data_IF_983140040242
#
_entry.id   IF_983140040242
#
_cell.length_a   1.000
_cell.length_b   1.000
_cell.length_c   1.000
_cell.angle_alpha   90.00
_cell.angle_beta   90.00
_cell.angle_gamma   90.00
#
_symmetry.space_group_name_H-M   'P 1'
#
loop_
_entity.id
_entity.type
_entity.pdbx_description
1 polymer ?
#
# COMPACT_ATOMS: atom_id res chain seq x y z
N UNK A 1 -21.71 16.09 37.53
CA UNK A 1 -22.12 15.79 39.12
C UNK A 1 -23.43 14.77 38.68
N UNK A 2 -23.59 13.57 39.15
CA UNK A 2 -24.79 12.94 39.50
C UNK A 2 -26.31 13.49 39.18
N UNK A 3 -26.85 13.58 38.17
CA UNK A 3 -28.39 14.00 38.76
C UNK A 3 -29.86 13.52 38.78
N UNK A 4 -30.32 13.51 39.35
CA UNK A 4 -31.66 13.26 40.11
C UNK A 4 -32.63 13.73 39.96
N UNK A 5 -33.54 13.43 38.91
CA UNK A 5 -35.20 13.95 38.45
C UNK A 5 -36.09 13.54 38.81
N UNK A 6 -36.98 13.80 39.07
CA UNK A 6 -38.48 13.39 39.69
C UNK A 6 -39.33 14.36 38.58
N UNK A 7 -40.38 13.94 38.38
CA UNK A 7 -41.44 14.37 37.53
C UNK A 7 -42.84 14.57 38.57
N UNK A 8 -43.64 15.81 38.31
CA UNK A 8 -45.13 15.65 39.02
C UNK A 8 -45.87 16.49 38.46
N UNK A 9 -47.02 15.56 38.37
CA UNK A 9 -48.14 16.71 37.92
C UNK A 9 -48.69 17.48 38.60
N UNK A 10 -49.40 18.38 37.42
CA UNK A 10 -50.26 19.35 38.57
C UNK A 10 -51.60 19.99 38.19
N UNK A 11 -52.44 19.63 38.77
CA UNK A 11 -53.76 20.71 38.01
C UNK A 11 -54.11 22.15 38.48
N UNK A 12 -54.73 22.73 38.35
CA UNK A 12 -55.28 24.39 39.01
C UNK A 12 -56.62 24.16 39.02
N UNK A 13 -57.49 24.27 40.00
CA UNK A 13 -58.49 24.38 40.41
C UNK A 13 -58.78 25.69 41.27
N UNK A 14 -59.31 26.89 39.92
CA UNK A 14 -58.96 28.25 40.35
C UNK A 14 -57.44 28.92 40.50
N UNK A 15 -57.09 29.56 41.75
CA UNK A 15 -55.83 30.25 42.06
C UNK A 15 -54.96 28.63 42.89
N UNK A 16 -55.60 27.76 42.72
CA UNK A 16 -54.97 26.39 43.80
C UNK A 16 -54.06 25.48 42.98
N UNK A 17 -52.83 25.39 42.91
CA UNK A 17 -52.52 24.19 42.12
C UNK A 17 -52.51 22.98 43.35
N UNK A 18 -52.97 21.49 42.45
CA UNK A 18 -52.85 20.22 43.14
C UNK A 18 -52.32 19.60 42.73
N UNK A 19 -51.25 19.31 43.33
CA UNK A 19 -49.86 18.57 42.98
C UNK A 19 -50.14 16.84 43.43
N UNK A 20 -49.89 16.17 42.15
CA UNK A 20 -49.62 14.68 42.06
C UNK A 20 -48.72 14.03 43.17
N UNK A 21 -48.80 13.31 43.63
CA UNK A 21 -47.35 12.32 43.91
C UNK A 21 -46.16 12.35 42.56
N UNK A 22 -45.10 12.61 43.52
CA UNK A 22 -43.97 12.36 42.66
C UNK A 22 -43.43 10.72 41.68
N UNK A 23 -43.14 11.49 41.02
CA UNK A 23 -42.54 10.01 40.19
C UNK A 23 -41.65 9.43 41.14
N UNK A 24 -41.52 8.10 40.37
CA UNK A 24 -39.96 7.34 41.15
C UNK A 24 -38.46 8.15 40.61
N UNK A 25 -37.54 8.69 41.24
CA UNK A 25 -36.40 8.86 40.54
C UNK A 25 -35.42 8.35 40.42
N UNK A 26 -34.92 8.89 38.83
CA UNK A 26 -34.43 8.96 38.13
C UNK A 26 -33.10 9.08 37.88
N UNK A 27 -31.80 8.76 38.05
CA UNK A 27 -30.76 9.18 37.99
C UNK A 27 -30.06 9.53 36.81
N UNK A 28 -29.02 10.53 36.50
CA UNK A 28 -28.66 10.68 35.16
C UNK A 28 -27.11 11.07 35.66
N UNK A 29 -26.26 10.29 35.09
CA UNK A 29 -25.04 11.00 35.50
C UNK A 29 -23.78 10.96 34.05
N UNK A 30 -23.57 11.95 33.84
CA UNK A 30 -22.77 12.72 32.40
C UNK A 30 -21.48 11.31 32.26
N UNK A 31 -21.30 11.13 31.23
CA UNK A 31 -20.50 9.98 31.02
C UNK A 31 -19.72 10.39 29.33
N UNK A 32 -18.90 10.40 29.06
CA UNK A 32 -17.71 10.94 28.05
C UNK A 32 -18.69 9.90 27.04
N UNK A 33 -19.18 10.57 25.92
CA UNK A 33 -19.82 10.20 24.22
C UNK A 33 -17.96 9.39 23.71
N UNK A 34 -18.09 8.16 23.79
CA UNK A 34 -16.84 7.26 22.58
C UNK A 34 -17.72 7.41 20.95
N UNK A 35 -16.59 7.72 20.66
CA UNK A 35 -16.77 8.45 18.81
C UNK A 35 -16.02 6.99 17.99
N UNK A 36 -14.58 6.54 18.56
CA UNK A 36 -14.35 5.65 17.52
C UNK A 36 -12.72 5.01 18.13
N UNK A 37 -12.54 3.50 17.86
CA UNK A 37 -10.94 2.49 17.96
C UNK A 37 -10.68 2.79 16.60
N UNK A 38 -9.60 2.95 16.71
CA UNK A 38 -8.74 3.01 15.32
C UNK A 38 -7.49 2.28 15.33
N UNK A 39 -7.40 0.78 14.82
CA UNK A 39 -6.00 0.23 14.86
C UNK A 39 -5.05 1.10 14.05
N UNK A 40 -3.73 1.39 14.75
CA UNK A 40 -2.56 2.27 13.99
C UNK A 40 -1.20 1.17 13.92
N UNK A 41 -0.47 1.67 13.10
CA UNK A 41 1.07 0.86 13.07
C UNK A 41 1.29 -0.70 13.55
N UNK A 42 0.29 -1.37 13.75
CA UNK A 42 -0.01 -2.75 13.53
C UNK A 42 0.32 -3.38 15.19
N UNK A 43 0.12 -1.77 16.31
CA UNK A 43 0.77 -2.19 17.77
C UNK A 43 0.00 -1.17 18.29
N UNK A 44 -0.84 -0.70 17.87
CA UNK A 44 -1.66 0.77 18.59
C UNK A 44 -3.15 0.58 18.21
N UNK A 45 -3.64 1.41 19.43
CA UNK A 45 -5.15 1.61 18.91
C UNK A 45 -4.95 3.38 19.04
N UNK A 46 -6.05 4.22 18.58
CA UNK A 46 -6.19 5.66 19.04
C UNK A 46 -7.69 5.47 19.11
N UNK A 47 -8.29 5.85 20.34
CA UNK A 47 -9.49 6.20 21.00
C UNK A 47 -9.82 7.24 20.68
N UNK A 48 -11.56 7.98 20.49
CA UNK A 48 -11.14 9.23 20.71
C UNK A 48 -13.00 9.07 20.84
N UNK A 49 -13.43 10.22 21.89
CA UNK A 49 -14.64 10.68 22.44
C UNK A 49 -14.58 12.26 22.22
N UNK A 50 -15.89 12.50 22.46
CA UNK A 50 -16.71 14.03 22.83
C UNK A 50 -15.76 14.51 24.09
N UNK A 51 -15.88 15.74 24.01
CA UNK A 51 -14.82 16.56 25.53
C UNK A 51 -16.46 16.75 26.22
N UNK A 52 -16.11 16.25 27.88
CA UNK A 52 -17.06 16.10 28.28
C UNK A 52 -16.91 17.72 29.25
N UNK A 53 -17.88 19.02 29.33
CA UNK A 53 -17.10 20.09 30.01
C UNK A 53 -17.66 19.79 31.45
N UNK A 54 -16.59 20.49 32.15
CA UNK A 54 -16.03 20.69 33.19
C UNK A 54 -16.06 18.98 34.31
N UNK A 55 -15.13 18.19 33.08
CA UNK A 55 -14.01 17.44 33.43
C UNK A 55 -12.75 17.88 33.84
N UNK A 56 -11.82 17.44 34.44
CA UNK A 56 -10.40 17.80 34.82
C UNK A 56 -9.58 17.52 34.17
N UNK A 57 -9.74 15.82 33.45
CA UNK A 57 -8.80 14.73 32.45
C UNK A 57 -9.87 13.54 32.52
N UNK A 58 -9.71 13.10 31.93
CA UNK A 58 -9.70 11.87 31.49
C UNK A 58 -9.11 10.35 32.23
N UNK A 59 -9.44 9.28 32.59
CA UNK A 59 -9.30 7.96 32.42
C UNK A 59 -9.41 6.97 31.13
N UNK A 60 -9.06 6.46 30.48
CA UNK A 60 -9.14 5.40 29.84
C UNK A 60 -8.58 3.85 30.46
N UNK A 61 -9.88 3.20 29.89
CA UNK A 61 -9.57 1.52 30.31
C UNK A 61 -10.12 0.91 29.32
N UNK A 62 -9.42 -0.26 29.20
CA UNK A 62 -9.52 -1.16 28.14
C UNK A 62 -9.91 -2.99 28.79
N UNK A 63 -10.33 -3.31 27.45
CA UNK A 63 -10.08 -4.99 27.99
C UNK A 63 -10.11 -5.89 26.64
N UNK A 64 -9.40 -6.53 26.58
CA UNK A 64 -8.82 -7.49 25.51
C UNK A 64 -9.21 -8.86 25.52
N UNK A 65 -10.14 -9.04 24.69
CA UNK A 65 -10.92 -10.45 24.01
C UNK A 65 -11.69 -10.55 25.10
N UNK A 66 -12.55 -9.61 25.68
CA UNK A 66 -13.98 -9.80 26.46
C UNK A 66 -13.30 -9.68 27.63
N UNK A 67 -12.39 -9.65 28.28
CA UNK A 67 -11.19 -9.81 29.51
C UNK A 67 -12.13 -8.56 30.60
N UNK A 68 -11.76 -8.57 31.77
CA UNK A 68 -12.24 -7.71 32.28
C UNK A 68 -11.48 -6.16 32.49
N UNK A 69 -12.53 -5.33 32.89
CA UNK A 69 -11.65 -3.77 32.46
C UNK A 69 -10.09 -3.63 32.99
N UNK A 70 -9.48 -3.17 32.46
CA UNK A 70 -7.91 -2.62 33.11
C UNK A 70 -7.81 -1.03 32.66
N UNK A 71 -7.25 -0.21 33.49
CA UNK A 71 -6.82 0.93 32.90
C UNK A 71 -5.53 0.87 31.68
N UNK A 72 -5.67 1.79 31.31
CA UNK A 72 -4.69 2.07 29.80
C UNK A 72 -4.14 3.11 30.06
N UNK A 73 -4.40 4.04 30.77
CA UNK A 73 -4.40 5.48 30.92
C UNK A 73 -4.74 6.64 31.68
N UNK A 74 -4.51 7.26 32.28
CA UNK A 74 -4.63 8.93 33.48
C UNK A 74 -4.50 9.94 33.14
N UNK A 75 -5.54 10.98 33.72
CA UNK A 75 -4.86 12.49 33.84
C UNK A 75 -4.41 12.79 32.39
N UNK A 76 -5.72 12.00 31.51
CA UNK A 76 -5.54 12.43 30.21
C UNK A 76 -6.60 13.75 30.50
N UNK A 77 -5.63 14.80 29.23
CA UNK A 77 -6.33 16.29 28.83
C UNK A 77 -6.59 16.32 27.74
N UNK A 78 -6.56 15.52 26.87
CA UNK A 78 -7.20 15.86 25.36
C UNK A 78 -8.64 14.57 25.52
N UNK A 79 -9.33 14.63 24.41
CA UNK A 79 -10.57 14.03 23.76
C UNK A 79 -10.29 12.62 23.46
N UNK A 80 -8.56 12.41 23.38
CA UNK A 80 -8.41 11.10 23.01
C UNK A 80 -7.23 10.71 23.24
N UNK A 81 -6.57 9.08 22.94
CA UNK A 81 -5.67 8.20 23.55
C UNK A 81 -4.99 7.46 22.71
N UNK A 82 -4.11 7.01 22.43
CA UNK A 82 -3.02 6.13 21.87
C UNK A 82 -2.78 5.21 22.74
N UNK A 83 -3.52 3.89 22.87
CA UNK A 83 -2.75 2.89 23.64
C UNK A 83 -1.94 2.10 22.49
N UNK A 84 -0.74 1.79 22.94
CA UNK A 84 0.30 1.12 22.41
C UNK A 84 0.53 0.13 22.97
N UNK A 85 1.66 -0.83 22.62
CA UNK A 85 2.50 -2.33 22.95
C UNK A 85 1.03 -3.36 22.88
N UNK A 86 0.71 -2.82 22.02
CA UNK A 86 -0.80 -4.04 21.77
C UNK A 86 -0.29 -5.02 20.84
N UNK A 87 -0.95 -6.41 21.01
CA UNK A 87 -0.57 -7.35 20.56
C UNK A 87 -1.57 -7.64 18.64
N UNK A 88 -0.92 -7.86 17.96
CA UNK A 88 -1.56 -8.21 16.43
C UNK A 88 -2.64 -9.18 16.63
N UNK A 89 -3.56 -8.51 15.88
CA UNK A 89 -5.00 -9.66 16.18
C UNK A 89 -5.61 -9.61 16.93
N UNK A 90 -5.39 -9.14 18.17
CA UNK A 90 -6.15 -9.15 19.24
C UNK A 90 -7.38 -8.39 19.39
N UNK A 91 -8.62 -8.27 20.10
CA UNK A 91 -9.25 -7.33 20.18
C UNK A 91 -9.18 -6.70 21.21
N UNK A 92 -9.65 -5.65 21.34
CA UNK A 92 -9.19 -4.68 22.39
C UNK A 92 -11.13 -3.33 22.56
N UNK A 93 -11.37 -3.81 23.54
CA UNK A 93 -12.41 -2.84 24.04
C UNK A 93 -12.18 -1.63 24.63
N UNK A 94 -12.92 -0.06 24.81
CA UNK A 94 -12.63 0.82 25.49
C UNK A 94 -13.52 1.45 25.81
N UNK A 95 -12.97 1.85 26.90
CA UNK A 95 -14.25 3.01 27.68
C UNK A 95 -13.40 4.11 28.41
N UNK A 96 -14.17 4.88 28.41
CA UNK A 96 -13.58 6.36 29.24
C UNK A 96 -14.78 6.54 30.59
N UNK A 97 -13.84 7.14 31.69
CA UNK A 97 -14.27 8.03 32.50
C UNK A 97 -13.88 9.37 32.47
N UNK A 98 -14.65 10.44 32.71
CA UNK A 98 -14.01 12.19 33.26
C UNK A 98 -13.52 11.71 34.63
N UNK A 99 -12.75 12.93 34.85
CA UNK A 99 -12.36 12.82 36.34
C UNK A 99 -12.57 14.63 37.06
N UNK A 100 -13.71 15.22 37.93
CA UNK A 100 -13.58 16.23 38.55
C UNK A 100 -13.16 16.12 39.86
N UNK A 101 -12.02 16.72 40.50
CA UNK A 101 -11.74 16.12 41.27
C UNK A 101 -11.36 14.95 42.00
N UNK A 102 -11.58 14.04 42.75
CA UNK A 102 -11.50 12.68 43.09
C UNK A 102 -12.78 12.05 42.59
N UNK A 103 -13.26 12.92 42.49
CA UNK A 103 -14.71 11.91 41.71
C UNK A 103 -14.66 11.69 40.21
N UNK A 104 -14.94 10.44 39.93
CA UNK A 104 -15.28 9.79 38.12
C UNK A 104 -16.53 9.75 37.77
N UNK A 105 -16.97 10.14 36.42
CA UNK A 105 -18.41 10.28 35.79
C UNK A 105 -18.42 8.60 35.84
N UNK A 106 -19.74 8.04 35.00
CA UNK A 106 -20.52 6.84 34.78
C UNK A 106 -19.50 6.88 33.32
N UNK A 107 -19.75 6.20 32.79
CA UNK A 107 -19.27 5.03 31.95
C UNK A 107 -19.67 4.10 30.74
N UNK A 108 -20.02 4.10 29.61
CA UNK A 108 -20.18 3.25 28.78
C UNK A 108 -19.76 2.01 28.85
N UNK A 109 -20.52 0.82 29.52
CA UNK A 109 -20.41 -0.79 29.59
C UNK A 109 -20.50 -1.74 28.38
N UNK A 110 -20.48 -0.73 27.03
CA UNK A 110 -20.38 -1.97 26.31
C UNK A 110 -19.30 -1.73 25.90
N UNK A 111 -18.60 0.24 25.44
CA UNK A 111 -17.41 0.83 25.16
C UNK A 111 -17.77 0.91 23.64
N UNK A 112 -16.30 0.70 22.76
CA UNK A 112 -16.06 0.80 21.71
C UNK A 112 -14.48 -0.06 21.28
N UNK A 113 -14.65 -0.57 20.04
CA UNK A 113 -13.93 -1.94 20.13
C UNK A 113 -12.63 -1.89 18.67
N UNK A 114 -12.12 -2.01 18.88
CA UNK A 114 -10.91 -2.42 17.61
C UNK A 114 -9.93 -3.80 17.65
N UNK A 115 -10.02 -4.59 16.31
CA UNK A 115 -8.84 -5.11 16.40
C UNK A 115 -7.68 -4.66 15.54
N UNK A 116 -6.78 -4.81 16.94
CA UNK A 116 -5.44 -4.97 16.06
C UNK A 116 -5.11 -4.98 14.75
N UNK A 117 -4.97 -4.38 13.91
CA UNK A 117 -4.57 -4.68 12.32
C UNK A 117 -3.31 -4.64 11.55
N UNK A 118 -2.91 -5.14 10.90
CA UNK A 118 -1.37 -4.73 10.05
C UNK A 118 -1.81 -3.20 9.86
N UNK A 119 -0.21 -2.70 9.73
CA UNK A 119 0.32 -1.35 9.44
C UNK A 119 -0.26 -1.55 8.04
N UNK A 120 -0.34 -0.11 6.75
CA UNK A 120 -0.02 -0.46 5.83
C UNK A 120 0.89 -0.63 5.14
N UNK A 121 1.13 -1.22 4.08
CA UNK A 121 2.71 -1.74 3.73
C UNK A 121 3.07 -0.67 2.54
N UNK A 122 4.75 -0.57 3.16
CA UNK A 122 5.71 0.39 2.33
C UNK A 122 5.91 -0.05 0.91
N UNK A 123 4.71 0.26 0.16
CA UNK A 123 5.10 0.27 -1.12
C UNK A 123 6.73 0.11 -1.71
N UNK A 124 6.99 -0.73 -2.81
CA UNK A 124 8.65 -0.75 -3.06
C UNK A 124 8.61 -0.17 -4.59
N UNK A 125 8.98 -0.51 -5.29
CA UNK A 125 8.60 -0.71 -6.69
C UNK A 125 8.22 -1.78 -7.42
N UNK A 126 7.69 -0.74 -8.97
CA UNK A 126 7.30 -2.29 -10.15
C UNK A 126 8.20 -1.67 -11.10
N UNK A 127 8.35 -2.51 -11.59
CA UNK A 127 9.89 -2.57 -12.63
C UNK A 127 9.49 -3.91 -13.64
N UNK A 128 9.98 -3.54 -14.42
CA UNK A 128 9.63 -4.32 -15.75
C UNK A 128 10.46 -5.98 -15.71
N UNK A 129 9.76 -6.77 -15.97
CA UNK A 129 10.00 -8.44 -15.63
C UNK A 129 10.28 -8.67 -16.80
N UNK A 130 9.75 -8.48 -18.08
CA UNK A 130 9.40 -8.82 -19.54
C UNK A 130 8.50 -8.10 -19.99
N UNK A 131 8.71 -8.37 -21.49
CA UNK A 131 7.60 -7.38 -22.49
C UNK A 131 5.80 -7.83 -22.18
N UNK A 132 5.60 -8.20 -21.30
CA UNK A 132 4.24 -9.04 -20.76
C UNK A 132 3.95 -8.92 -18.98
N UNK A 133 5.49 -8.87 -18.78
CA UNK A 133 5.08 -9.11 -17.07
C UNK A 133 5.63 -8.18 -16.14
N UNK A 134 5.17 -7.98 -15.07
CA UNK A 134 6.04 -6.40 -14.29
C UNK A 134 6.25 -7.29 -13.25
N UNK A 135 7.06 -7.21 -12.05
CA UNK A 135 7.54 -7.04 -10.58
C UNK A 135 7.39 -6.45 -9.26
N UNK A 136 6.38 -6.59 -8.59
CA UNK A 136 6.02 -5.75 -7.79
C UNK A 136 7.13 -6.26 -6.61
N UNK A 137 7.26 -5.03 -5.85
CA UNK A 137 8.13 -5.30 -4.34
C UNK A 137 7.52 -4.18 -3.47
N UNK A 138 7.72 -5.18 -2.11
CA UNK A 138 7.08 -4.32 -1.19
C UNK A 138 8.13 -4.54 0.42
N UNK A 139 7.90 -3.78 1.51
CA UNK A 139 8.64 -3.61 2.78
C UNK A 139 7.80 -5.10 3.77
N UNK A 140 8.49 -5.86 4.12
CA UNK A 140 8.20 -6.93 4.77
C UNK A 140 7.29 -6.14 6.14
N UNK A 141 6.24 -6.50 6.81
CA UNK A 141 5.66 -6.18 7.94
C UNK A 141 5.42 -7.22 8.78
N UNK A 142 6.09 -7.27 10.15
CA UNK A 142 6.29 -7.97 11.34
C UNK A 142 4.94 -8.54 11.81
N UNK A 143 4.95 -9.84 11.82
CA UNK A 143 3.55 -10.41 12.41
C UNK A 143 2.56 -10.61 10.89
N UNK A 144 2.89 -10.11 10.01
CA UNK A 144 1.96 -10.45 8.83
C UNK A 144 2.26 -11.59 8.23
N UNK A 145 0.53 -12.62 7.99
CA UNK A 145 0.45 -13.92 7.80
C UNK A 145 0.81 -14.20 6.46
N UNK A 146 1.04 -12.91 5.55
CA UNK A 146 0.49 -12.68 3.98
C UNK A 146 0.14 -11.45 3.55
N UNK A 147 0.46 -11.23 2.23
CA UNK A 147 -0.38 -10.11 1.47
C UNK A 147 -1.24 -9.98 0.15
N UNK A 148 -2.29 -9.70 0.65
CA UNK A 148 -3.48 -9.07 -1.12
C UNK A 148 -2.63 -8.09 -1.78
N UNK A 149 -2.12 -8.83 -2.67
CA UNK A 149 -2.40 -7.48 -4.18
C UNK A 149 -3.78 -7.45 -4.51
N UNK A 150 -3.48 -5.84 -4.81
CA UNK A 150 -4.34 -5.35 -5.64
C UNK A 150 -3.89 -4.70 -7.17
N UNK A 151 -5.21 -4.79 -7.99
CA UNK A 151 -4.49 -3.75 -9.22
C UNK A 151 -6.16 -2.80 -9.54
N UNK A 152 -5.74 -1.80 -9.85
CA UNK A 152 -6.66 -0.91 -10.51
C UNK A 152 -7.49 -1.22 -11.90
N UNK A 153 -8.22 -1.11 -11.90
CA UNK A 153 -9.36 -1.53 -13.18
C UNK A 153 -10.25 -0.35 -12.47
N UNK A 154 -10.54 0.48 -14.39
CA UNK A 154 -11.68 0.84 -14.25
C UNK A 154 -11.70 1.88 -12.79
N UNK A 155 -10.88 2.32 -12.26
CA UNK A 155 -11.12 3.49 -11.04
C UNK A 155 -11.06 2.25 -10.12
N UNK A 156 -11.60 1.19 -9.76
CA UNK A 156 -11.53 0.56 -8.76
C UNK A 156 -10.27 -0.63 -8.46
N UNK A 157 -10.17 -0.61 -7.44
CA UNK A 157 -9.17 -1.73 -6.80
C UNK A 157 -9.70 -3.64 -7.08
N UNK A 158 -9.41 -4.08 -8.12
CA UNK A 158 -9.96 -5.49 -7.77
C UNK A 158 -8.20 -6.51 -7.47
N UNK A 159 -8.66 -7.98 -6.79
CA UNK A 159 -7.84 -8.34 -5.91
C UNK A 159 -6.98 -8.92 -7.41
N UNK A 160 -5.80 -9.05 -7.53
CA UNK A 160 -5.10 -9.75 -8.15
C UNK A 160 -4.46 -11.02 -7.87
N UNK A 161 -4.26 -11.37 -6.53
CA UNK A 161 -3.35 -12.25 -5.79
C UNK A 161 -3.41 -12.41 -4.44
N UNK A 162 -2.76 -13.33 -3.80
CA UNK A 162 -2.18 -13.51 -2.77
C UNK A 162 -0.64 -14.01 -2.33
N UNK A 163 -0.09 -13.81 -1.20
CA UNK A 163 1.35 -14.18 -1.67
C UNK A 163 1.96 -14.15 0.08
N UNK A 164 2.63 -15.04 0.34
CA UNK A 164 3.42 -15.03 1.47
C UNK A 164 5.01 -13.82 1.37
N UNK A 165 5.09 -13.76 0.20
CA UNK A 165 5.96 -13.37 -0.37
C UNK A 165 6.41 -11.78 -0.21
N UNK A 166 7.54 -11.00 -0.15
CA UNK A 166 7.45 -9.49 -0.03
C UNK A 166 7.47 -8.90 -1.98
N UNK A 167 7.54 -9.78 -2.49
CA UNK A 167 7.06 -9.65 -3.85
C UNK A 167 6.68 -10.48 -5.01
N UNK A 168 5.95 -9.83 -6.27
CA UNK A 168 5.10 -10.59 -7.03
C UNK A 168 5.33 -10.41 -7.97
N UNK A 169 5.44 -11.26 -8.99
CA UNK A 169 5.26 -11.22 -10.95
C UNK A 169 3.81 -10.95 -11.18
N UNK A 170 3.22 -10.27 -11.75
CA UNK A 170 2.37 -10.08 -12.29
C UNK A 170 2.67 -10.46 -13.96
N UNK A 171 1.70 -11.26 -14.44
CA UNK A 171 1.96 -11.86 -15.89
C UNK A 171 0.40 -11.66 -16.58
N UNK A 172 0.95 -11.10 -17.50
CA UNK A 172 -0.42 -11.04 -18.57
C UNK A 172 -1.30 -12.00 -18.89
N UNK A 173 -2.66 -12.18 -18.42
CA UNK A 173 -3.94 -12.95 -18.63
C UNK A 173 -4.87 -11.39 -19.08
N UNK A 174 -5.73 -12.50 -19.66
CA UNK A 174 -7.11 -12.41 -20.24
C UNK A 174 -7.81 -11.69 -19.15
N UNK A 175 -7.88 -11.93 -17.90
CA UNK A 175 -8.53 -11.10 -16.50
C UNK A 175 -7.29 -10.37 -16.00
N UNK A 176 -6.37 -9.99 -16.18
CA UNK A 176 -5.24 -8.64 -16.18
C UNK A 176 -4.25 -8.53 -16.80
N UNK A 177 -4.92 -7.95 -18.03
CA UNK A 177 -3.47 -7.45 -19.05
C UNK A 177 -2.93 -6.79 -18.71
N UNK A 178 -1.53 -7.27 -19.12
CA UNK A 178 0.13 -6.39 -19.02
C UNK A 178 0.40 -6.15 -20.19
N UNK A 179 -0.24 -5.33 -20.78
CA UNK A 179 0.35 -4.73 -22.02
C UNK A 179 1.82 -4.05 -21.99
N UNK A 180 2.21 -4.58 -22.83
CA UNK A 180 3.99 -3.62 -23.04
C UNK A 180 3.87 -1.82 -23.37
N UNK A 181 4.32 -0.86 -22.43
CA UNK A 181 4.24 0.37 -22.49
C UNK A 181 2.90 0.93 -21.47
N UNK A 182 2.20 0.22 -21.84
CA UNK A 182 1.01 0.68 -20.56
C UNK A 182 1.35 0.03 -19.01
N UNK A 183 0.75 0.95 -18.65
CA UNK A 183 1.02 1.60 -16.91
C UNK A 183 -0.01 1.10 -16.45
N UNK A 184 0.14 -0.33 -15.45
CA UNK A 184 -0.80 -0.87 -14.36
C UNK A 184 -0.58 -0.46 -13.02
N UNK A 185 -1.36 -0.13 -12.21
CA UNK A 185 -1.22 0.44 -10.87
C UNK A 185 -1.32 -0.39 -10.02
N UNK A 186 -1.21 -0.31 -8.91
CA UNK A 186 -1.13 -1.68 -7.74
C UNK A 186 -1.04 -1.08 -6.23
N UNK A 187 -1.85 -1.98 -5.55
CA UNK A 187 -1.62 -1.39 -3.70
C UNK A 187 -1.36 -3.10 -3.53
N UNK A 188 -0.67 -2.97 -2.12
CA UNK A 188 -0.75 -4.44 -1.48
C UNK A 188 -1.40 -4.21 0.13
N UNK A 189 -2.07 -4.83 0.91
CA UNK A 189 -1.72 -4.86 2.28
C UNK A 189 -1.79 -5.98 2.64
N UNK A 190 -1.06 -6.05 3.84
CA UNK A 190 -0.96 -7.42 4.88
C UNK A 190 -2.26 -7.87 5.32
N UNK A 191 -2.01 -9.00 6.07
CA UNK A 191 -3.04 -9.56 6.70
C UNK A 191 -2.56 -10.28 8.03
N UNK A 192 -2.81 -10.64 8.85
CA UNK A 192 -2.38 -11.59 9.79
C UNK A 192 -3.91 -12.24 10.39
N UNK A 193 -3.84 -13.66 10.66
CA UNK A 193 -4.47 -14.65 11.17
C UNK A 193 -4.68 -14.81 13.11
N UNK A 194 -5.67 -14.65 13.87
CA UNK A 194 -5.86 -15.01 14.64
C UNK A 194 -7.35 -15.81 15.32
N UNK A 195 -7.54 -17.10 16.41
CA UNK A 195 -8.59 -17.28 16.62
C UNK A 195 -9.41 -17.20 14.69
N UNK A 196 -8.75 -18.39 14.07
CA UNK A 196 -9.53 -18.06 12.36
C UNK A 196 -10.53 -17.18 12.09
N UNK A 197 -10.14 -16.57 12.25
CA UNK A 197 -9.75 -15.05 11.75
C UNK A 197 -9.02 -14.55 10.75
N UNK A 198 -9.18 -13.82 9.41
CA UNK A 198 -8.19 -13.30 8.79
C UNK A 198 -8.63 -11.78 9.17
N UNK A 199 -7.42 -10.77 9.11
CA UNK A 199 -7.58 -9.40 9.51
C UNK A 199 -6.46 -8.68 8.31
N UNK A 200 -6.98 -7.69 8.10
CA UNK A 200 -6.83 -7.05 6.86
C UNK A 200 -6.02 -6.20 7.08
N UNK A 201 -4.93 -5.05 7.05
CA UNK A 201 -4.13 -3.66 7.37
C UNK A 201 -4.79 -2.82 6.48
N UNK A 202 -4.68 -1.98 6.45
CA UNK A 202 -4.66 -0.49 5.11
C UNK A 202 -4.34 -0.96 4.16
N UNK A 203 -4.54 -0.02 3.05
CA UNK A 203 -3.34 -0.13 1.87
C UNK A 203 -3.42 1.18 0.96
N UNK A 204 -2.57 1.90 0.31
CA UNK A 204 -2.31 2.73 0.08
C UNK A 204 -3.63 3.09 -0.97
N UNK A 205 -4.04 3.90 -1.38
CA UNK A 205 -5.28 4.82 -2.00
C UNK A 205 -4.95 5.19 -3.58
N UNK A 206 -3.50 5.77 -3.39
CA UNK A 206 -2.96 5.94 -4.62
C UNK A 206 -2.31 4.92 -5.79
N UNK A 207 -1.77 3.89 -5.17
CA UNK A 207 -0.44 2.98 -5.31
C UNK A 207 0.26 2.97 -5.91
N UNK A 208 0.96 2.43 -6.68
CA UNK A 208 2.52 2.58 -7.52
C UNK A 208 2.45 1.54 -8.79
N UNK A 209 2.91 2.44 -10.23
CA UNK A 209 2.39 2.49 -11.44
C UNK A 209 3.63 1.56 -11.60
N UNK A 210 3.72 0.74 -12.40
CA UNK A 210 5.00 0.39 -13.49
C UNK A 210 4.59 0.04 -14.82
N UNK A 211 5.16 -0.39 -15.91
CA UNK A 211 5.06 -0.90 -17.02
C UNK A 211 5.91 -2.44 -17.97
N UNK A 212 5.00 -2.89 -18.45
CA UNK A 212 6.18 -4.27 -19.18
C UNK A 212 6.88 -3.61 -20.12
N UNK A 213 7.95 -4.06 -20.41
CA UNK A 213 8.89 -3.72 -21.26
C UNK A 213 9.87 -4.66 -22.20
N UNK A 214 10.43 -4.81 -23.25
CA UNK A 214 11.23 -5.63 -23.25
C UNK A 214 12.26 -5.77 -22.86
N UNK A 215 13.07 -7.07 -22.40
CA UNK A 215 13.93 -6.91 -21.68
C UNK A 215 15.07 -6.36 -21.69
N UNK A 216 15.80 -6.26 -21.48
CA UNK A 216 17.84 -6.03 -21.68
C UNK A 216 18.47 -7.01 -22.24
N UNK A 217 18.84 -7.00 -23.73
CA UNK A 217 19.83 -7.88 -24.21
C UNK A 217 21.52 -7.81 -24.09
N UNK A 218 22.05 -8.55 -24.73
CA UNK A 218 23.61 -8.36 -24.29
C UNK A 218 24.07 -8.83 -25.98
N UNK A 219 25.24 -8.55 -26.05
CA UNK A 219 25.79 -8.06 -27.11
C UNK A 219 26.35 -10.02 -27.03
N UNK A 220 26.62 -10.42 -27.64
CA UNK A 220 27.16 -12.09 -27.55
C UNK A 220 28.88 -11.87 -28.47
N UNK A 221 28.76 -11.50 -29.32
CA UNK A 221 30.19 -11.29 -30.02
C UNK A 221 30.04 -9.48 -30.95
N UNK A 222 31.28 -9.47 -31.09
CA UNK A 222 31.95 -8.09 -32.10
C UNK A 222 32.86 -8.80 -33.18
N UNK A 223 32.23 -9.16 -34.56
CA UNK A 223 33.34 -9.52 -35.42
C UNK A 223 33.85 -8.79 -36.52
N UNK A 224 35.11 -7.99 -36.50
CA UNK A 224 35.57 -7.16 -37.42
C UNK A 224 36.01 -7.75 -38.53
N UNK A 225 35.48 -7.00 -39.68
CA UNK A 225 36.00 -7.32 -41.33
C UNK A 225 36.65 -5.98 -41.56
N UNK A 226 37.17 -5.82 -43.04
CA UNK A 226 37.34 -4.66 -43.37
C UNK A 226 36.19 -3.68 -44.00
N UNK A 227 36.15 -2.54 -43.23
CA UNK A 227 35.40 -1.66 -43.12
C UNK A 227 34.03 -2.19 -42.68
N UNK A 228 33.65 -2.87 -41.78
CA UNK A 228 32.44 -4.25 -41.33
C UNK A 228 32.91 -3.85 -39.73
N UNK A 229 31.83 -4.38 -39.12
CA UNK A 229 31.66 -5.26 -37.96
C UNK A 229 30.05 -6.04 -37.73
N UNK A 230 30.53 -6.94 -37.72
CA UNK A 230 29.39 -8.00 -37.07
C UNK A 230 29.29 -7.80 -36.25
N UNK A 231 27.80 -7.51 -35.74
CA UNK A 231 27.38 -7.60 -34.15
C UNK A 231 26.21 -8.97 -34.01
N UNK A 232 26.38 -9.76 -33.06
CA UNK A 232 25.48 -10.70 -32.73
C UNK A 232 25.07 -10.32 -31.41
N UNK A 233 23.84 -10.80 -30.59
CA UNK A 233 23.00 -10.11 -29.59
C UNK A 233 22.41 -11.92 -29.19
N UNK A 234 21.73 -11.49 -28.17
CA UNK A 234 20.71 -12.81 -27.43
C UNK A 234 19.75 -12.07 -27.66
N UNK A 235 18.45 -13.55 -27.67
CA UNK A 235 17.37 -13.19 -28.30
C UNK A 235 16.73 -12.77 -26.89
N UNK A 236 15.47 -11.88 -26.86
CA UNK A 236 14.88 -11.50 -26.04
C UNK A 236 13.30 -11.56 -25.93
N UNK A 237 12.57 -12.58 -25.35
CA UNK A 237 11.48 -12.79 -25.29
C UNK A 237 10.54 -11.83 -25.69
N UNK A 238 9.57 -12.03 -26.91
CA UNK A 238 8.40 -10.91 -27.40
C UNK A 238 8.97 -9.96 -28.25
N UNK A 239 10.13 -9.60 -28.38
CA UNK A 239 10.73 -8.64 -29.13
C UNK A 239 10.31 -8.75 -30.72
N UNK A 240 9.83 -7.93 -31.07
CA UNK A 240 9.53 -7.25 -32.60
C UNK A 240 10.69 -7.18 -33.44
N UNK A 241 11.73 -6.54 -33.13
CA UNK A 241 13.16 -6.46 -33.26
C UNK A 241 13.99 -5.93 -32.43
N UNK A 242 14.98 -5.49 -33.14
CA UNK A 242 16.33 -4.50 -32.21
C UNK A 242 16.67 -3.11 -32.86
N UNK A 243 17.26 -2.43 -31.78
CA UNK A 243 17.69 -1.42 -32.40
C UNK A 243 19.32 -1.48 -31.82
N UNK A 244 20.54 -1.59 -33.14
CA UNK A 244 21.52 -1.21 -32.89
C UNK A 244 22.32 -0.12 -32.61
N UNK A 245 22.66 0.75 -31.76
CA UNK A 245 23.65 1.77 -31.62
C UNK A 245 24.93 1.57 -32.10
N UNK A 246 25.52 2.71 -32.86
CA UNK A 246 27.30 2.57 -33.15
C UNK A 246 27.23 3.70 -33.01
N UNK A 247 29.00 3.92 -32.63
CA UNK A 247 29.43 5.29 -32.92
C UNK A 247 31.10 5.05 -32.90
N UNK A 248 31.49 6.09 -33.25
CA UNK A 248 33.06 6.19 -33.15
C UNK A 248 33.61 6.92 -31.51
N UNK A 249 32.75 7.38 -30.59
CA UNK A 249 32.57 8.42 -29.32
C UNK A 249 31.96 7.04 -28.37
N UNK A 250 32.60 6.64 -27.20
CA UNK A 250 31.52 6.06 -25.82
C UNK A 250 29.98 6.49 -25.77
N UNK A 251 30.12 8.24 -25.61
CA UNK A 251 29.04 8.89 -25.15
C UNK A 251 28.05 9.57 -26.32
N UNK A 252 28.54 9.87 -27.27
CA UNK A 252 27.64 10.40 -28.11
C UNK A 252 27.85 10.02 -29.76
N UNK A 253 27.04 10.88 -30.56
CA UNK A 253 27.35 10.37 -31.66
C UNK A 253 26.90 8.98 -32.12
N UNK A 254 25.76 8.61 -31.81
CA UNK A 254 25.21 7.35 -32.43
C UNK A 254 24.41 7.43 -33.56
N UNK A 255 24.73 6.55 -34.42
CA UNK A 255 23.82 6.03 -35.50
C UNK A 255 23.32 4.98 -35.00
N UNK A 256 21.88 4.63 -35.83
CA UNK A 256 21.39 3.46 -35.58
C UNK A 256 21.08 2.88 -36.79
N UNK A 257 20.77 1.28 -36.50
CA UNK A 257 20.40 0.52 -37.40
C UNK A 257 19.27 -0.35 -36.66
N UNK A 258 17.70 -0.75 -37.27
CA UNK A 258 17.11 -1.64 -37.41
C UNK A 258 16.66 -2.40 -37.72
N UNK A 259 16.51 -3.84 -37.13
CA UNK A 259 16.28 -4.80 -37.37
C UNK A 259 15.12 -5.90 -37.09
N UNK A 260 14.34 -6.80 -37.59
CA UNK A 260 13.36 -7.69 -37.46
C UNK A 260 13.49 -8.35 -36.13
N UNK A 261 12.97 -8.44 -35.03
CA UNK A 261 13.06 -10.00 -34.14
C UNK A 261 13.16 -11.19 -34.67
N UNK A 262 13.15 -11.81 -35.99
CA UNK A 262 14.09 -12.95 -35.87
C UNK A 262 15.85 -12.78 -36.31
N UNK A 263 16.32 -11.83 -36.52
CA UNK A 263 17.49 -11.55 -36.78
C UNK A 263 18.56 -11.52 -35.23
N UNK A 264 19.22 -12.11 -35.34
CA UNK A 264 20.26 -12.23 -33.81
C UNK A 264 21.68 -11.56 -34.39
N UNK A 265 21.73 -11.23 -35.25
CA UNK A 265 22.94 -10.85 -35.96
C UNK A 265 22.83 -9.65 -37.06
N UNK A 266 23.39 -8.81 -37.12
CA UNK A 266 23.36 -7.70 -38.43
C UNK A 266 24.97 -7.39 -38.62
N UNK A 267 25.36 -6.99 -40.05
CA UNK A 267 26.61 -6.48 -40.06
C UNK A 267 26.61 -4.52 -40.63
N UNK A 268 27.52 -4.06 -39.49
CA UNK A 268 27.56 -2.91 -39.39
C UNK A 268 28.33 -2.38 -40.84
N UNK A 269 27.78 -1.45 -42.04
CA UNK A 269 28.66 -1.51 -43.08
C UNK A 269 29.26 -0.24 -43.61
N UNK A 270 30.15 0.05 -44.14
CA UNK A 270 30.64 1.60 -44.34
C UNK A 270 31.29 2.15 -43.10
N UNK A 271 32.34 1.60 -42.23
CA UNK A 271 32.85 2.10 -41.16
C UNK A 271 34.27 2.32 -41.73
N UNK A 272 34.74 3.20 -40.82
CA UNK A 272 35.96 3.86 -41.33
C UNK A 272 37.01 2.29 -40.52
N UNK A 273 38.31 2.32 -41.55
CA UNK A 273 39.57 1.33 -41.31
C UNK A 273 39.99 1.58 -40.02
N UNK A 274 40.73 0.72 -39.46
CA UNK A 274 40.92 0.72 -38.36
C UNK A 274 40.65 1.60 -37.14
N UNK A 275 39.35 2.04 -36.91
CA UNK A 275 38.75 2.62 -35.78
C UNK A 275 37.99 1.87 -35.02
N UNK A 276 38.10 2.36 -33.62
CA UNK A 276 36.99 1.64 -32.34
C UNK A 276 35.74 1.74 -32.60
N UNK A 277 34.89 1.09 -32.50
CA UNK A 277 33.34 1.01 -32.84
C UNK A 277 32.69 1.02 -31.50
N UNK A 278 32.08 1.96 -30.39
CA UNK A 278 31.34 1.61 -29.81
C UNK A 278 29.79 0.95 -29.73
N UNK A 279 29.66 -0.32 -29.50
CA UNK A 279 28.06 -0.63 -29.87
C UNK A 279 27.37 -0.83 -28.41
N UNK A 280 26.25 -0.80 -28.69
CA UNK A 280 25.31 -1.14 -28.12
C UNK A 280 24.00 -1.51 -28.83
N UNK A 281 23.02 -2.41 -28.00
CA UNK A 281 22.06 -3.26 -28.60
C UNK A 281 20.92 -2.80 -27.31
N UNK A 282 19.39 -2.86 -27.99
CA UNK A 282 18.20 -2.96 -27.47
C UNK A 282 17.27 -3.76 -28.31
N UNK A 283 16.21 -4.47 -27.67
CA UNK A 283 15.36 -5.15 -28.34
C UNK A 283 14.01 -3.70 -28.00
N UNK A 284 13.30 -4.19 -29.02
CA UNK A 284 11.69 -3.07 -28.97
C UNK A 284 10.79 -4.13 -29.51
N UNK A 285 9.51 -3.87 -28.68
CA UNK A 285 8.30 -4.30 -29.10
C UNK A 285 7.11 -2.99 -29.50
N UNK A 286 6.86 -3.69 -30.98
CA UNK A 286 5.72 -2.99 -31.50
C UNK A 286 4.62 -3.54 -30.83
N UNK A 287 3.59 -2.47 -30.65
CA UNK A 287 1.80 -2.21 -29.82
C UNK A 287 1.04 -0.94 -30.73
N UNK A 288 0.53 -1.58 -31.21
CA UNK A 288 -0.77 -0.57 -32.12
C UNK A 288 0.31 0.37 -32.49
N UNK A 289 1.08 -0.15 -33.49
CA UNK A 289 2.07 0.58 -34.45
C UNK A 289 3.28 1.82 -33.92
N UNK A 290 3.01 1.41 -32.16
CA UNK A 290 3.88 2.36 -31.61
C UNK A 290 4.96 1.59 -31.51
N UNK A 291 6.38 1.87 -31.39
CA UNK A 291 7.39 0.89 -30.48
C UNK A 291 7.90 1.61 -29.03
N UNK A 292 8.26 0.31 -28.20
CA UNK A 292 8.46 0.35 -26.96
C UNK A 292 9.96 -0.03 -26.90
N UNK A 293 10.95 0.41 -26.25
CA UNK A 293 12.07 0.07 -26.62
C UNK A 293 12.68 -0.66 -24.89
N UNK A 294 13.31 -1.51 -25.11
CA UNK A 294 13.89 -2.55 -23.58
C UNK A 294 15.03 -1.19 -23.69
N UNK A 295 16.29 -1.20 -22.24
CA UNK A 295 17.28 -0.65 -21.80
C UNK A 295 18.21 -1.45 -23.31
N UNK A 296 19.22 -0.25 -23.20
CA UNK A 296 20.30 -1.06 -23.72
C UNK A 296 21.21 -1.43 -23.22
N UNK A 297 21.97 -2.66 -23.94
CA UNK A 297 23.19 -3.84 -23.03
C UNK A 297 24.32 -2.61 -23.14
N UNK A 298 24.96 -3.20 -21.85
CA UNK A 298 26.17 -2.44 -22.01
C UNK A 298 26.68 -2.06 -23.32
N UNK A 299 27.42 -1.15 -23.12
CA UNK A 299 28.68 -1.25 -24.32
C UNK A 299 29.43 -1.29 -24.55
N UNK A 300 29.87 -2.37 -25.89
CA UNK A 300 30.88 -2.79 -26.31
C UNK A 300 31.86 -2.22 -27.40
N UNK A 301 33.31 -2.47 -27.24
CA UNK A 301 33.78 -1.82 -28.63
C UNK A 301 34.68 -2.56 -29.06
N UNK A 302 34.89 -2.35 -30.25
CA UNK A 302 35.89 -3.36 -31.67
C UNK A 302 35.73 -2.31 -32.58
N UNK A 303 37.63 -2.93 -32.92
CA UNK A 303 38.46 -2.04 -33.94
C UNK A 303 38.05 -2.71 -35.32
N UNK A 304 37.70 -2.15 -36.21
CA UNK A 304 37.46 -2.45 -37.62
C UNK A 304 39.14 -3.08 -38.17
N UNK A 305 38.79 -3.92 -39.14
CA UNK A 305 40.13 -3.62 -39.85
C UNK A 305 39.97 -3.05 -40.99
#
# INVERSE_FOLDING_TARGET
>A
GTYTYCVRAYTRNGDKELLAKTSNAVTCSPQPVLKSAVSQNGNAVKVTWEPLKGVDSYILYYRKNGSSWKEAARNIKDASYTHTKLTLGDQYTYTVRGVVGNQKTDYNKNGVSAYVVPAAVKLGKVTSAGYDRVKLTWTKMNGAAGYVIYIKQNGKWTKLATTTNTSYIHINSKKFPVVTGRGNTYTVRAMCRKNNKTLYGSYSNTGITGKAMPARTAISSLNPSKNALAVSYKKVAGASGYQIAYSLYKDKGYRYVTVSGNRLSTTLKNLASKKNYFVKVRAYRTVNKKRYYGAYSPVKYKKTK
#
